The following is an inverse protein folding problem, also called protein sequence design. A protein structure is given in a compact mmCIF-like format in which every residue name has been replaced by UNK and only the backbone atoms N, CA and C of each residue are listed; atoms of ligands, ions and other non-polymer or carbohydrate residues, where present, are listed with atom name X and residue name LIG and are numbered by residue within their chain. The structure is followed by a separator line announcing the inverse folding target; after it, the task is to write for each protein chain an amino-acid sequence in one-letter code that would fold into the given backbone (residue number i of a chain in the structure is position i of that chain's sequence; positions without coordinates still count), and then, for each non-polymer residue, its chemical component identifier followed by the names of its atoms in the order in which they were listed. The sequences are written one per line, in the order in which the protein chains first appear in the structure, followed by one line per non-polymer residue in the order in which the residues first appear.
data_IF_211803881487
#
_entry.id   IF_211803881487
#
_cell.length_a   1.000
_cell.length_b   1.000
_cell.length_c   1.000
_cell.angle_alpha   90.00
_cell.angle_beta   90.00
_cell.angle_gamma   90.00
#
_symmetry.space_group_name_H-M   'P 1'
#
loop_
_entity.id
_entity.type
_entity.pdbx_description
1 polymer ?
#
# COMPACT_ATOMS: atom_id res chain seq x y z
N UNK A 1 -7.84 -56.02 -15.98
CA UNK A 1 -6.77 -55.96 -16.51
C UNK A 1 -6.36 -56.16 -18.18
N UNK A 2 -5.57 -54.91 -18.95
CA UNK A 2 -4.65 -54.45 -18.44
C UNK A 2 -4.37 -53.08 -18.21
N UNK A 3 -3.95 -52.26 -17.45
CA UNK A 3 -2.41 -51.89 -17.07
C UNK A 3 -2.27 -50.96 -18.63
N UNK A 4 -1.94 -49.68 -18.05
CA UNK A 4 -0.50 -48.85 -18.93
C UNK A 4 -1.10 -47.87 -18.53
N UNK A 5 -0.89 -46.82 -17.43
CA UNK A 5 -0.84 -45.10 -17.52
C UNK A 5 0.65 -44.57 -17.88
N UNK A 6 0.89 -43.72 -18.45
CA UNK A 6 1.99 -43.33 -18.75
C UNK A 6 2.86 -42.59 -17.81
N UNK A 7 3.87 -42.83 -16.94
CA UNK A 7 4.76 -41.68 -16.71
C UNK A 7 4.91 -40.21 -17.06
N UNK A 8 5.47 -39.67 -16.77
CA UNK A 8 5.84 -38.42 -16.70
C UNK A 8 4.75 -37.31 -16.06
N UNK A 9 4.96 -36.36 -15.51
CA UNK A 9 6.01 -34.91 -15.56
C UNK A 9 6.42 -34.37 -14.24
N UNK A 10 7.47 -34.24 -13.80
CA UNK A 10 8.23 -33.59 -13.04
C UNK A 10 7.64 -32.78 -12.33
N UNK A 11 7.58 -32.60 -10.74
CA UNK A 11 7.59 -31.12 -9.92
C UNK A 11 9.48 -30.72 -10.52
N UNK A 12 8.59 -29.25 -11.32
CA UNK A 12 9.95 -28.18 -11.41
C UNK A 12 8.62 -27.39 -12.13
N UNK A 13 8.53 -25.87 -11.33
CA UNK A 13 9.42 -25.19 -10.85
C UNK A 13 9.22 -24.45 -10.22
N UNK A 14 9.73 -24.34 -8.86
CA UNK A 14 10.03 -23.33 -8.16
C UNK A 14 10.93 -22.39 -8.89
N UNK A 15 10.74 -21.45 -8.71
CA UNK A 15 11.69 -20.40 -9.26
C UNK A 15 12.48 -19.90 -8.09
N UNK A 16 13.83 -21.03 -7.79
CA UNK A 16 14.84 -20.65 -7.02
C UNK A 16 15.89 -19.60 -7.68
N UNK A 17 15.31 -18.04 -8.11
CA UNK A 17 16.19 -17.36 -8.37
C UNK A 17 16.97 -17.38 -7.03
N UNK A 18 17.88 -18.20 -7.24
CA UNK A 18 19.16 -17.73 -6.21
C UNK A 18 20.09 -16.41 -6.87
N UNK A 19 19.59 -15.49 -6.58
CA UNK A 19 20.85 -14.45 -7.13
C UNK A 19 21.99 -14.50 -6.07
N UNK A 20 23.15 -14.60 -6.26
CA UNK A 20 24.59 -14.76 -5.37
C UNK A 20 24.82 -13.37 -5.42
N UNK A 21 25.26 -12.79 -4.47
CA UNK A 21 25.36 -11.25 -4.42
C UNK A 21 24.45 -10.30 -4.26
N UNK A 22 23.21 -10.48 -3.39
CA UNK A 22 22.46 -9.21 -3.43
C UNK A 22 21.94 -9.66 -2.10
N UNK A 23 22.33 -8.90 -1.00
CA UNK A 23 21.45 -8.52 0.48
C UNK A 23 20.28 -7.76 -0.50
N UNK A 24 18.91 -8.27 0.12
CA UNK A 24 18.01 -7.66 -0.25
C UNK A 24 17.75 -6.34 0.84
N UNK A 25 18.52 -5.29 -0.27
CA UNK A 25 17.89 -4.15 0.62
C UNK A 25 16.46 -3.89 0.50
N UNK A 26 15.91 -4.74 1.43
CA UNK A 26 14.78 -4.07 1.64
C UNK A 26 14.87 -2.77 1.89
N UNK A 27 14.11 -1.77 0.80
CA UNK A 27 13.34 -0.64 0.99
C UNK A 27 13.08 -0.70 2.06
N UNK A 28 13.50 0.29 2.96
CA UNK A 28 12.04 0.15 4.41
C UNK A 28 11.11 0.97 3.70
N UNK A 29 10.17 0.10 2.71
CA UNK A 29 8.67 0.10 2.69
C UNK A 29 8.19 0.22 4.70
N UNK A 30 8.01 1.41 4.48
CA UNK A 30 8.04 2.32 5.63
C UNK A 30 7.02 0.76 6.45
N UNK A 31 7.75 -0.09 7.24
CA UNK A 31 6.97 -1.54 7.93
C UNK A 31 5.77 -0.42 8.75
N UNK A 32 4.60 0.24 8.37
CA UNK A 32 3.50 0.27 8.83
C UNK A 32 3.49 -0.62 9.46
N UNK A 33 4.08 -0.92 11.12
CA UNK A 33 3.48 -1.44 11.65
C UNK A 33 2.97 -1.63 12.63
N UNK A 34 1.38 -2.14 12.49
CA UNK A 34 0.14 -2.08 12.87
C UNK A 34 0.29 -2.92 14.29
N UNK A 35 -0.23 -2.23 15.44
CA UNK A 35 0.12 -3.13 16.52
C UNK A 35 -1.40 -3.69 16.08
N UNK A 36 -1.22 -5.26 17.12
CA UNK A 36 -2.51 -5.92 16.81
C UNK A 36 -3.44 -5.62 18.52
N UNK A 37 -2.90 -5.03 19.36
CA UNK A 37 -3.22 -4.79 20.64
C UNK A 37 -4.31 -3.29 21.24
N UNK A 38 -4.73 -2.76 19.67
CA UNK A 38 -5.64 -1.62 19.67
C UNK A 38 -6.85 -2.13 19.14
N UNK A 39 -7.83 -1.31 19.56
CA UNK A 39 -9.56 -1.85 19.08
C UNK A 39 -9.29 -1.84 17.44
N UNK A 40 -10.18 -2.89 16.68
CA UNK A 40 -10.70 -3.06 15.04
C UNK A 40 -10.58 -1.69 14.74
N UNK A 41 -11.51 -1.04 15.13
CA UNK A 41 -11.55 0.20 14.59
C UNK A 41 -10.63 1.31 14.38
N UNK A 42 -9.61 1.49 15.76
CA UNK A 42 -8.53 2.35 15.57
C UNK A 42 -7.42 1.39 14.48
N UNK A 43 -7.46 0.46 14.19
CA UNK A 43 -6.23 -0.37 13.35
C UNK A 43 -6.73 0.07 11.83
N UNK A 44 -7.97 0.02 11.47
CA UNK A 44 -8.74 0.09 10.08
C UNK A 44 -8.31 2.17 10.01
N UNK A 45 -8.51 2.64 10.62
CA UNK A 45 -8.32 4.10 10.57
C UNK A 45 -6.76 3.83 10.73
N UNK A 46 -6.11 3.65 10.97
CA UNK A 46 -4.37 3.41 10.81
C UNK A 46 -4.36 3.23 9.41
N UNK A 47 -4.55 2.16 9.18
CA UNK A 47 -4.80 1.89 7.54
C UNK A 47 -5.13 3.10 6.56
N UNK A 48 -6.28 3.32 6.58
CA UNK A 48 -6.92 4.11 5.96
C UNK A 48 -6.47 5.31 5.99
N UNK A 49 -5.90 5.86 7.22
CA UNK A 49 -4.98 7.38 7.19
C UNK A 49 -3.95 6.96 6.12
N UNK A 50 -2.77 6.28 6.65
CA UNK A 50 -1.84 5.86 5.60
C UNK A 50 -1.94 5.64 4.29
N UNK A 51 -3.28 4.63 3.75
CA UNK A 51 -3.51 4.52 2.41
C UNK A 51 -3.97 5.62 1.92
N UNK A 52 -4.62 6.89 2.21
CA UNK A 52 -4.89 8.20 1.61
C UNK A 52 -3.44 8.33 1.72
N UNK A 53 -2.88 8.99 2.54
CA UNK A 53 -1.74 9.69 2.46
C UNK A 53 -0.63 9.25 1.62
N UNK A 54 -0.41 7.63 1.17
CA UNK A 54 0.05 7.66 0.23
C UNK A 54 -0.47 8.21 -1.03
N UNK A 55 -1.46 7.86 -1.19
CA UNK A 55 -2.31 8.42 -2.75
C UNK A 55 -1.99 10.00 -2.49
N UNK A 56 -2.65 10.90 -1.68
CA UNK A 56 -2.64 12.02 -1.90
C UNK A 56 -0.72 12.69 -2.27
N UNK A 57 0.00 11.77 -1.59
CA UNK A 57 1.28 12.33 -1.75
C UNK A 57 1.86 11.89 -3.51
N UNK A 58 1.33 11.05 -3.50
CA UNK A 58 1.45 10.38 -5.31
C UNK A 58 0.99 10.87 -6.42
N UNK A 59 -0.42 11.70 -6.01
CA UNK A 59 -1.38 12.10 -7.28
C UNK A 59 -0.81 13.66 -6.61
N UNK A 60 -0.06 14.01 -5.71
CA UNK A 60 0.12 15.87 -5.32
C UNK A 60 -0.99 16.60 -5.00
N UNK A 61 -1.55 15.82 -4.30
CA UNK A 61 -2.88 15.91 -3.77
C UNK A 61 -4.06 16.53 -4.55
N UNK A 62 -4.25 15.88 -5.41
CA UNK A 62 -5.17 15.54 -6.72
C UNK A 62 -6.28 14.98 -5.90
N UNK A 63 -7.60 15.37 -5.67
CA UNK A 63 -8.49 15.14 -4.63
C UNK A 63 -9.24 13.87 -6.13
N UNK A 64 -9.32 14.26 -7.46
CA UNK A 64 -10.16 13.83 -8.29
C UNK A 64 -9.31 12.21 -8.20
N UNK A 65 -8.19 12.78 -9.00
CA UNK A 65 -7.32 11.11 -9.12
C UNK A 65 -7.07 10.54 -8.27
N UNK A 66 -7.11 10.82 -6.96
CA UNK A 66 -7.30 10.08 -5.44
C UNK A 66 -8.64 9.57 -5.54
N UNK A 67 -9.91 9.60 -5.61
CA UNK A 67 -10.80 9.68 -5.49
C UNK A 67 -11.09 8.40 -7.05
N UNK A 68 -10.56 8.46 -8.04
CA UNK A 68 -10.29 7.73 -9.21
C UNK A 68 -9.84 6.07 -8.80
N UNK A 69 -8.78 6.74 -8.26
CA UNK A 69 -8.02 5.56 -7.59
C UNK A 69 -8.32 4.15 -6.68
N UNK A 70 -8.80 4.99 -5.81
CA UNK A 70 -9.27 4.09 -3.99
C UNK A 70 -10.73 3.85 -4.91
N UNK A 71 -10.92 4.11 -5.88
CA UNK A 71 -12.85 4.39 -6.17
C UNK A 71 -13.87 4.71 -5.32
N UNK A 72 -13.47 5.76 -4.45
CA UNK A 72 -14.32 6.23 -3.37
C UNK A 72 -14.84 7.86 -3.91
N UNK A 73 -15.95 7.60 -3.94
CA UNK A 73 -16.97 9.06 -4.46
C UNK A 73 -16.30 10.17 -2.97
N UNK A 74 -16.00 11.36 -4.25
CA UNK A 74 -15.15 12.63 -3.78
C UNK A 74 -15.48 13.18 -2.56
N UNK A 75 -17.18 13.20 -2.66
CA UNK A 75 -17.75 13.74 -1.00
C UNK A 75 -17.59 12.87 -0.06
N UNK A 76 -17.35 11.06 -0.14
CA UNK A 76 -16.93 10.33 1.19
C UNK A 76 -15.66 10.47 1.05
N UNK A 77 -14.37 10.79 0.34
CA UNK A 77 -13.12 11.02 0.52
C UNK A 77 -12.97 12.15 1.38
N UNK A 78 -13.67 12.94 1.07
CA UNK A 78 -13.76 14.29 2.22
C UNK A 78 -13.71 14.10 3.39
N UNK A 79 -15.14 13.35 3.56
CA UNK A 79 -15.34 13.07 5.32
C UNK A 79 -14.70 12.09 5.96
N UNK A 80 -13.81 11.13 4.77
CA UNK A 80 -13.03 10.37 5.27
C UNK A 80 -11.81 10.80 6.09
N UNK A 81 -11.31 11.77 5.21
CA UNK A 81 -9.67 12.64 5.57
C UNK A 81 -10.25 13.55 6.44
N UNK A 82 -11.37 14.11 6.81
CA UNK A 82 -11.63 14.97 7.80
C UNK A 82 -11.72 13.94 9.42
N UNK A 83 -12.25 12.75 9.20
CA UNK A 83 -12.30 11.97 10.31
C UNK A 83 -11.26 11.36 11.07
N UNK A 84 -10.10 11.28 9.80
CA UNK A 84 -8.76 9.92 9.79
C UNK A 84 -7.95 11.13 10.35
N UNK A 85 -8.06 12.70 10.09
CA UNK A 85 -7.05 13.86 10.08
C UNK A 85 -5.68 13.72 9.24
N UNK A 86 -6.29 13.65 7.66
CA UNK A 86 -5.70 13.46 6.62
C UNK A 86 -5.69 15.05 6.24
N UNK A 87 -4.92 16.27 6.47
CA UNK A 87 -4.75 17.71 5.63
C UNK A 87 -3.97 17.13 4.34
N UNK A 88 -4.80 17.76 3.21
CA UNK A 88 -4.66 18.35 1.86
C UNK A 88 -3.35 19.06 1.71
N UNK A 89 -2.50 19.05 2.44
CA UNK A 89 -1.48 20.38 2.42
C UNK A 89 -0.79 20.38 1.43
N UNK A 90 -1.15 21.15 0.00
CA UNK A 90 -0.47 21.98 -0.36
C UNK A 90 -0.35 23.16 0.07
N UNK A 91 0.12 23.48 1.24
CA UNK A 91 0.49 24.77 1.46
C UNK A 91 1.55 25.03 3.06
N UNK A 92 3.12 24.03 1.82
CA UNK A 92 3.66 24.54 2.36
C UNK A 92 4.22 25.83 1.63
N UNK A 93 3.55 27.32 2.60
CA UNK A 93 4.53 28.08 1.63
C UNK A 93 5.95 27.94 1.82
N UNK A 94 6.86 27.92 0.80
CA UNK A 94 8.46 27.57 0.76
C UNK A 94 8.91 28.37 1.88
N UNK A 95 9.56 27.97 2.32
CA UNK A 95 10.53 28.93 3.59
C UNK A 95 11.67 29.75 3.08
N UNK A 96 11.32 31.04 2.66
CA UNK A 96 11.81 31.91 1.84
C UNK A 96 12.92 32.02 2.78
N UNK A 97 14.20 31.33 2.93
CA UNK A 97 15.45 31.52 3.52
C UNK A 97 16.10 32.84 2.61
N UNK A 98 16.35 33.61 3.12
CA UNK A 98 17.02 34.90 3.00
C UNK A 98 16.84 36.07 3.86
#
# INVERSE_FOLDING_TARGET
APAAEPTARAAETAPTEVSANGTPQRVPEAEMQFSFDMPLREARDMFERAYFEYHLLREHGSMTRVAEKTGLERTHLYRKLKQLGVELSRNKPEPAEQ
#
